data_IF_469484763573
#
_entry.id   IF_469484763573
#
_cell.length_a   1.000
_cell.length_b   1.000
_cell.length_c   1.000
_cell.angle_alpha   90.00
_cell.angle_beta   90.00
_cell.angle_gamma   90.00
#
_symmetry.space_group_name_H-M   'P 1'
#
loop_
_entity.id
_entity.type
_entity.pdbx_description
1 polymer ?
#
# COMPACT_ATOMS: atom_id res chain seq x y z
N UNK A 1 -43.07 -17.63 -18.83
CA UNK A 1 -42.29 -18.76 -19.01
C UNK A 1 -40.42 -18.37 -18.83
N UNK A 2 -39.98 -17.03 -18.65
CA UNK A 2 -38.96 -16.89 -18.69
C UNK A 2 -38.13 -16.11 -17.95
N UNK A 3 -38.34 -16.69 -16.70
CA UNK A 3 -37.29 -16.31 -15.25
C UNK A 3 -36.83 -17.64 -14.30
N UNK A 4 -37.47 -18.68 -15.25
CA UNK A 4 -36.61 -20.28 -14.65
C UNK A 4 -35.61 -20.07 -15.52
N UNK A 5 -34.97 -20.15 -16.53
CA UNK A 5 -33.64 -19.80 -17.06
C UNK A 5 -32.34 -19.48 -16.56
N UNK A 6 -32.87 -18.24 -16.24
CA UNK A 6 -31.46 -17.24 -16.06
C UNK A 6 -31.24 -17.70 -14.53
N UNK A 7 -32.06 -18.64 -13.64
CA UNK A 7 -31.56 -18.87 -11.97
C UNK A 7 -30.57 -19.79 -12.47
N UNK A 8 -30.85 -20.86 -13.63
CA UNK A 8 -30.19 -22.20 -13.63
C UNK A 8 -28.68 -22.02 -14.27
N UNK A 9 -28.41 -21.16 -15.06
CA UNK A 9 -27.84 -20.14 -15.51
C UNK A 9 -26.49 -20.03 -14.35
N UNK A 10 -26.56 -18.97 -13.72
CA UNK A 10 -26.32 -18.27 -12.52
C UNK A 10 -25.89 -19.68 -11.45
N UNK A 11 -26.94 -20.51 -11.16
CA UNK A 11 -26.37 -21.84 -10.41
C UNK A 11 -25.36 -22.84 -10.99
N UNK A 12 -25.46 -23.15 -12.04
CA UNK A 12 -24.57 -23.96 -12.48
C UNK A 12 -23.09 -23.70 -12.50
N UNK A 13 -22.81 -22.18 -13.09
CA UNK A 13 -21.50 -21.34 -12.71
C UNK A 13 -20.94 -21.40 -11.20
N UNK A 14 -22.21 -21.03 -10.43
CA UNK A 14 -21.64 -21.10 -8.69
C UNK A 14 -21.59 -22.36 -8.62
N UNK A 15 -22.25 -23.24 -8.99
CA UNK A 15 -21.99 -25.15 -8.54
C UNK A 15 -19.90 -24.99 -9.41
N UNK A 16 -19.94 -25.00 -10.11
CA UNK A 16 -18.75 -25.10 -11.05
C UNK A 16 -17.52 -24.43 -10.50
N UNK A 17 -17.81 -23.31 -10.14
CA UNK A 17 -16.92 -22.34 -9.86
C UNK A 17 -16.54 -23.21 -8.07
N UNK A 18 -17.56 -23.10 -7.23
CA UNK A 18 -17.58 -23.67 -5.73
C UNK A 18 -16.67 -24.74 -5.70
N UNK A 19 -17.57 -25.79 -6.78
CA UNK A 19 -16.56 -26.98 -6.66
C UNK A 19 -14.96 -27.11 -7.25
N UNK A 20 -14.67 -26.26 -8.05
CA UNK A 20 -12.79 -25.95 -8.72
C UNK A 20 -12.73 -25.35 -7.32
N UNK A 21 -12.99 -24.34 -6.58
CA UNK A 21 -12.37 -24.32 -4.76
C UNK A 21 -12.08 -25.46 -4.02
N UNK A 22 -13.23 -25.84 -3.67
CA UNK A 22 -13.27 -26.91 -3.01
C UNK A 22 -12.10 -28.20 -3.62
N UNK A 23 -12.22 -28.43 -4.83
CA UNK A 23 -10.94 -29.36 -4.98
C UNK A 23 -9.66 -28.96 -4.71
N UNK A 24 -9.31 -27.78 -5.22
CA UNK A 24 -7.98 -26.83 -4.63
C UNK A 24 -7.44 -27.16 -3.24
N UNK A 25 -6.36 -27.91 -3.18
CA UNK A 25 -5.60 -28.17 -1.83
C UNK A 25 -5.18 -26.74 -1.50
N UNK A 26 -5.75 -26.09 -0.92
CA UNK A 26 -5.15 -24.83 0.38
C UNK A 26 -4.16 -24.65 1.02
N UNK A 27 -4.10 -26.37 1.71
CA UNK A 27 -3.05 -26.32 2.99
C UNK A 27 -1.75 -26.45 2.14
N UNK A 28 -1.05 -25.10 2.53
CA UNK A 28 0.61 -25.04 2.59
C UNK A 28 0.90 -25.65 4.24
N UNK A 29 1.59 -26.65 4.52
CA UNK A 29 2.44 -27.04 5.40
C UNK A 29 3.56 -25.76 5.09
N UNK A 30 3.92 -24.95 6.26
CA UNK A 30 4.62 -23.75 6.27
C UNK A 30 5.70 -24.55 7.12
N UNK A 31 6.19 -25.71 7.38
CA UNK A 31 7.04 -26.17 8.01
C UNK A 31 8.09 -26.65 6.56
N UNK A 32 7.64 -26.75 5.29
CA UNK A 32 7.66 -27.17 4.31
C UNK A 32 8.62 -26.16 3.48
N UNK A 33 8.42 -24.81 3.87
CA UNK A 33 9.20 -23.33 3.08
C UNK A 33 9.88 -22.98 4.10
N UNK A 34 11.73 -22.71 3.44
CA UNK A 34 12.08 -21.72 4.57
C UNK A 34 11.97 -20.46 4.62
N UNK A 35 11.19 -19.80 3.49
CA UNK A 35 10.54 -18.33 3.79
C UNK A 35 9.08 -18.15 3.61
N UNK A 36 8.26 -17.44 4.15
CA UNK A 36 6.90 -17.64 3.96
C UNK A 36 6.57 -15.88 4.08
N UNK A 37 6.04 -15.36 2.90
CA UNK A 37 5.75 -14.55 2.54
C UNK A 37 4.03 -13.76 2.80
N UNK A 38 4.06 -12.98 3.47
CA UNK A 38 2.36 -12.53 3.96
C UNK A 38 2.29 -10.97 3.22
N UNK A 39 1.25 -10.93 1.91
CA UNK A 39 1.11 -10.02 1.21
C UNK A 39 0.03 -9.42 2.22
N UNK A 40 -0.34 -8.56 2.35
CA UNK A 40 -0.98 -7.44 3.09
C UNK A 40 -1.92 -6.65 1.89
N UNK A 41 -2.96 -6.55 2.02
CA UNK A 41 -4.02 -5.49 0.73
C UNK A 41 -4.35 -4.14 1.46
N UNK A 42 -4.65 -3.13 0.30
CA UNK A 42 -4.86 -1.94 0.79
C UNK A 42 -3.48 -1.25 1.79
N UNK A 43 -3.90 0.31 1.75
CA UNK A 43 -3.15 0.96 2.97
C UNK A 43 -3.47 1.27 3.88
N UNK A 44 -2.74 1.12 5.12
CA UNK A 44 -2.74 1.05 6.71
C UNK A 44 -4.30 2.05 7.06
N UNK A 45 -4.32 3.65 6.01
CA UNK A 45 -5.57 4.39 6.36
C UNK A 45 -6.94 4.02 6.16
N UNK A 46 -6.64 3.04 5.29
CA UNK A 46 -7.55 2.21 4.67
C UNK A 46 -8.48 1.25 5.40
N UNK A 47 -7.86 0.60 6.37
CA UNK A 47 -8.13 -0.46 7.68
C UNK A 47 -9.54 -0.15 8.07
N UNK A 48 -10.63 -0.85 8.63
CA UNK A 48 -11.79 -1.27 8.66
C UNK A 48 -12.11 -0.39 9.86
N UNK A 49 -11.30 -0.41 10.79
CA UNK A 49 -11.20 -0.31 12.41
C UNK A 49 -10.17 1.22 12.66
N UNK A 50 -9.10 0.96 12.10
CA UNK A 50 -8.06 1.91 12.48
C UNK A 50 -8.36 3.23 11.34
N UNK A 51 -8.77 3.10 10.19
CA UNK A 51 -9.09 4.20 9.05
C UNK A 51 -9.96 5.04 9.46
N UNK A 52 -9.82 5.93 7.92
CA UNK A 52 -10.28 7.03 8.23
C UNK A 52 -12.28 7.10 7.79
N UNK A 53 -12.73 6.71 8.79
CA UNK A 53 -14.34 6.63 8.47
C UNK A 53 -15.21 7.55 7.81
N UNK A 54 -15.85 7.71 6.65
CA UNK A 54 -16.54 6.21 6.36
C UNK A 54 -16.11 5.73 5.08
N UNK A 55 -14.72 6.05 4.71
CA UNK A 55 -13.84 6.09 3.57
C UNK A 55 -12.99 4.86 3.93
N UNK A 56 -13.41 3.57 4.10
CA UNK A 56 -12.49 2.37 4.42
C UNK A 56 -12.74 1.44 4.35
N UNK A 57 -11.63 0.00 4.17
CA UNK A 57 -12.10 -0.76 3.32
C UNK A 57 -12.67 -1.88 4.42
N UNK A 58 -13.41 -2.99 3.94
CA UNK A 58 -14.15 -4.16 5.20
C UNK A 58 -13.71 -4.56 5.72
N UNK A 59 -12.11 -5.05 5.68
CA UNK A 59 -10.73 -5.55 6.06
C UNK A 59 -10.13 -4.87 7.02
N UNK A 60 -9.25 -5.68 7.95
CA UNK A 60 -8.21 -4.93 8.70
C UNK A 60 -6.45 -4.82 7.72
N UNK A 61 -5.93 -3.94 7.75
CA UNK A 61 -4.63 -3.95 6.97
C UNK A 61 -3.39 -3.93 7.77
N UNK A 62 -3.58 -4.26 9.08
CA UNK A 62 -2.14 -4.01 9.54
C UNK A 62 -1.66 -5.25 9.94
N UNK A 63 -0.80 -5.20 11.12
CA UNK A 63 -0.43 -6.14 11.73
C UNK A 63 -1.16 -7.21 13.06
N UNK A 64 -2.20 -6.54 13.24
CA UNK A 64 -3.04 -6.65 14.05
C UNK A 64 -3.70 -8.13 13.86
N UNK A 65 -3.82 -8.28 12.61
CA UNK A 65 -4.27 -10.14 12.72
C UNK A 65 -3.46 -10.96 12.65
N UNK A 66 -2.06 -11.06 12.45
CA UNK A 66 -1.08 -11.81 12.79
C UNK A 66 -1.04 -11.69 14.46
N UNK A 67 -1.06 -12.98 14.70
CA UNK A 67 -0.18 -13.28 16.34
C UNK A 67 1.42 -13.35 16.65
N UNK A 68 1.40 -12.68 17.78
CA UNK A 68 2.81 -12.64 18.35
C UNK A 68 3.56 -13.64 17.86
N UNK A 69 3.31 -14.97 18.01
CA UNK A 69 4.40 -16.15 17.35
C UNK A 69 4.62 -15.53 16.11
N UNK A 70 3.83 -15.66 15.22
CA UNK A 70 3.67 -14.96 13.29
C UNK A 70 4.62 -14.20 13.24
N UNK A 71 4.46 -13.07 14.13
CA UNK A 71 5.40 -11.81 14.21
C UNK A 71 6.91 -11.80 14.49
N UNK A 72 7.24 -12.66 15.64
CA UNK A 72 8.64 -12.90 15.86
C UNK A 72 9.49 -12.90 15.32
N UNK A 73 10.48 -12.29 14.84
CA UNK A 73 11.39 -12.56 14.31
C UNK A 73 11.22 -12.56 12.18
N UNK A 74 10.18 -11.91 12.48
CA UNK A 74 9.30 -11.54 11.30
C UNK A 74 10.16 -10.23 11.03
N UNK A 75 10.67 -9.92 9.43
CA UNK A 75 10.38 -8.64 8.62
C UNK A 75 9.68 -7.67 8.25
N UNK A 76 8.98 -6.83 8.30
CA UNK A 76 8.20 -5.94 7.95
C UNK A 76 8.45 -5.35 6.69
N UNK A 77 7.72 -5.27 5.98
CA UNK A 77 8.17 -4.44 4.65
C UNK A 77 6.98 -3.24 4.39
N UNK A 78 7.34 -2.13 4.58
CA UNK A 78 6.60 -1.20 4.60
C UNK A 78 6.40 -0.30 3.05
N UNK A 79 5.69 -0.55 2.14
CA UNK A 79 5.76 -0.37 1.19
C UNK A 79 5.16 1.19 0.89
N UNK A 80 5.46 2.05 0.01
CA UNK A 80 5.06 3.38 -0.10
C UNK A 80 5.27 3.98 -1.22
N UNK A 81 4.79 4.88 -2.08
CA UNK A 81 5.30 5.66 -3.45
C UNK A 81 5.95 6.92 -2.86
N UNK A 82 6.22 7.42 -3.43
CA UNK A 82 6.60 9.07 -3.46
C UNK A 82 5.74 10.08 -3.60
N UNK A 83 4.48 9.70 -3.77
CA UNK A 83 3.50 10.48 -3.92
C UNK A 83 1.65 9.74 -3.57
N UNK A 84 0.98 10.24 -3.10
CA UNK A 84 -0.01 9.46 -2.19
C UNK A 84 -1.34 9.01 -3.43
N UNK A 85 -1.88 8.28 -3.36
CA UNK A 85 -2.65 7.94 -4.20
C UNK A 85 -4.25 7.14 -3.99
N UNK A 86 -5.34 7.36 -4.04
CA UNK A 86 -6.77 7.21 -3.78
C UNK A 86 -8.20 6.64 -4.47
N UNK A 87 -8.44 5.83 -4.95
CA UNK A 87 -9.50 5.61 -5.23
C UNK A 87 -10.96 6.23 -4.36
N UNK A 88 -11.67 6.76 -5.18
CA UNK A 88 -13.22 7.36 -4.69
C UNK A 88 -13.13 8.48 -3.84
N UNK A 89 -13.83 8.41 -3.03
CA UNK A 89 -14.06 9.75 -1.66
C UNK A 89 -13.42 9.28 -0.76
N UNK A 90 -13.05 10.12 0.12
CA UNK A 90 -12.26 10.38 0.97
C UNK A 90 -10.97 11.77 1.12
N UNK A 91 -10.29 12.04 1.85
CA UNK A 91 -8.69 12.55 1.58
C UNK A 91 -7.90 12.36 0.80
N UNK A 92 -7.48 13.26 -0.45
CA UNK A 92 -6.27 12.80 -1.03
C UNK A 92 -5.17 14.43 -0.57
N UNK A 93 -3.66 14.35 -0.15
CA UNK A 93 -3.34 15.55 -0.36
C UNK A 93 -3.46 16.38 -1.72
N UNK A 94 -2.91 17.65 -1.76
CA UNK A 94 -3.46 18.34 -2.84
C UNK A 94 -2.14 18.05 -4.02
N UNK A 95 -2.91 18.45 -5.32
CA UNK A 95 -2.05 18.70 -6.30
C UNK A 95 -1.18 20.06 -6.35
N UNK A 96 0.18 19.99 -6.97
CA UNK A 96 0.90 20.83 -6.91
C UNK A 96 1.00 21.39 -8.27
N UNK A 97 0.54 22.90 -8.66
CA UNK A 97 0.68 22.96 -10.77
C UNK A 97 2.22 22.85 -10.87
N UNK A 98 2.53 22.01 -11.84
CA UNK A 98 3.41 21.36 -12.80
C UNK A 98 4.24 20.56 -12.07
N UNK A 99 3.63 20.01 -11.26
CA UNK A 99 4.14 18.91 -10.78
C UNK A 99 3.20 17.52 -11.36
N UNK A 100 4.18 16.68 -11.91
CA UNK A 100 3.41 15.59 -13.28
C UNK A 100 3.54 14.67 -11.85
N UNK A 101 2.26 14.24 -11.49
CA UNK A 101 1.87 12.64 -10.87
C UNK A 101 1.17 11.90 -11.54
N UNK A 102 1.67 11.81 -13.02
CA UNK A 102 1.14 10.91 -13.60
C UNK A 102 2.09 9.85 -14.39
N UNK A 103 1.74 8.49 -13.77
CA UNK A 103 2.19 7.04 -14.00
C UNK A 103 1.49 7.15 -15.16
N UNK A 104 2.09 6.87 -16.79
CA UNK A 104 1.79 6.01 -17.85
C UNK A 104 1.51 4.92 -17.78
N UNK A 105 1.89 4.14 -16.47
CA UNK A 105 1.93 2.78 -16.84
C UNK A 105 0.69 2.41 -15.85
N UNK A 106 0.39 3.43 -15.22
CA UNK A 106 -1.30 3.43 -14.39
C UNK A 106 -2.28 2.67 -14.81
N UNK A 107 -2.52 1.56 -14.58
CA UNK A 107 -4.00 0.97 -14.78
C UNK A 107 -5.23 1.14 -14.40
N UNK A 108 -5.00 1.93 -13.21
CA UNK A 108 -6.42 2.20 -12.02
C UNK A 108 -6.98 3.47 -12.74
N UNK A 109 -8.27 3.26 -13.49
CA UNK A 109 -9.31 4.30 -13.96
C UNK A 109 -10.02 4.84 -13.71
N UNK A 110 -10.90 5.30 -14.11
CA UNK A 110 -12.23 5.25 -12.90
C UNK A 110 -13.11 4.10 -13.20
N UNK A 111 -13.44 3.79 -12.42
CA UNK A 111 -14.80 2.69 -12.47
C UNK A 111 -16.11 3.62 -11.79
N UNK A 112 -17.03 2.94 -11.62
CA UNK A 112 -18.60 2.45 -11.15
C UNK A 112 -18.83 2.64 -9.33
N UNK A 113 -17.66 1.60 -9.34
CA UNK A 113 -17.63 1.44 -7.61
C UNK A 113 -16.77 1.72 -7.01
N UNK A 114 -15.35 2.32 -7.43
CA UNK A 114 -14.75 2.79 -6.59
C UNK A 114 -14.02 4.45 -7.22
N UNK A 115 -15.06 4.92 -8.11
CA UNK A 115 -15.54 6.62 -8.40
C UNK A 115 -13.37 6.45 -8.86
N UNK A 116 -13.06 8.21 -9.42
CA UNK A 116 -12.12 8.46 -9.73
C UNK A 116 -10.67 8.05 -9.03
N UNK A 117 -9.67 7.82 -9.96
CA UNK A 117 -8.30 7.55 -9.12
C UNK A 117 -7.93 9.10 -9.12
N UNK A 118 -7.59 9.34 -8.36
CA UNK A 118 -6.59 10.75 -7.57
C UNK A 118 -5.46 10.44 -7.25
N UNK A 119 -4.36 11.51 -7.38
CA UNK A 119 -3.08 11.73 -6.81
C UNK A 119 -3.14 13.09 -6.19
N UNK A 120 -1.75 13.06 -5.16
CA UNK A 120 -1.58 13.97 -4.58
C UNK A 120 -0.10 14.04 -3.93
N UNK A 121 0.56 15.16 -3.49
CA UNK A 121 1.56 15.04 -3.11
C UNK A 121 2.01 13.99 -2.18
N UNK A 122 2.97 13.58 -1.59
CA UNK A 122 3.43 12.46 -0.34
C UNK A 122 2.62 13.63 0.94
N UNK A 123 2.56 12.98 1.82
CA UNK A 123 2.25 13.44 3.52
C UNK A 123 2.56 12.52 4.26
N UNK A 124 3.69 13.09 4.72
CA UNK A 124 4.31 12.88 6.19
C UNK A 124 3.10 12.66 7.61
N UNK A 125 2.61 13.23 7.68
CA UNK A 125 1.23 13.70 8.41
C UNK A 125 0.43 12.44 8.46
N UNK A 126 0.38 12.19 7.61
CA UNK A 126 -0.42 11.17 7.13
C UNK A 126 0.74 9.47 7.14
N UNK A 127 1.46 9.63 6.83
CA UNK A 127 2.45 8.37 7.42
C UNK A 127 3.02 8.58 8.87
N UNK A 128 2.83 9.37 9.09
CA UNK A 128 3.01 9.22 10.80
C UNK A 128 2.13 9.04 11.69
N UNK A 129 0.57 9.52 11.53
CA UNK A 129 -0.76 8.76 11.72
C UNK A 129 -1.06 7.39 11.30
N UNK A 130 -0.67 6.74 10.72
CA UNK A 130 -0.75 5.41 9.99
C UNK A 130 -0.18 4.67 10.97
N UNK A 131 1.05 5.18 11.12
CA UNK A 131 1.94 4.08 12.27
C UNK A 131 1.80 4.94 13.22
N UNK A 132 0.77 5.17 14.08
CA UNK A 132 0.26 5.84 15.84
C UNK A 132 -0.54 4.97 15.27
N UNK A 133 -1.66 4.77 14.99
CA UNK A 133 -2.58 3.78 14.32
C UNK A 133 -3.19 2.59 14.57
N UNK A 134 -2.19 2.51 13.74
CA UNK A 134 -1.46 0.65 14.13
C UNK A 134 -0.72 0.50 15.14
N UNK A 135 -0.06 1.33 16.06
CA UNK A 135 0.52 0.99 16.85
C UNK A 135 1.74 0.41 16.96
N UNK A 136 2.38 0.65 15.59
CA UNK A 136 3.86 0.19 15.19
C UNK A 136 5.01 -0.13 15.96
N UNK A 137 4.57 1.08 17.09
CA UNK A 137 6.31 1.25 17.77
C UNK A 137 5.55 -0.45 18.71
N UNK A 138 4.65 -0.87 18.99
CA UNK A 138 4.46 -1.26 20.30
C UNK A 138 5.04 -3.11 19.54
N UNK A 139 5.31 -2.99 18.47
CA UNK A 139 5.55 -4.72 18.14
C UNK A 139 7.20 -4.36 17.71
N UNK A 140 7.70 -5.08 19.29
CA UNK A 140 9.44 -5.05 19.80
C UNK A 140 9.84 -6.02 18.90
N UNK A 141 9.84 -6.90 18.64
CA UNK A 141 10.02 -7.90 17.71
C UNK A 141 10.48 -7.77 16.66
N UNK A 142 9.63 -7.12 15.84
CA UNK A 142 9.27 -6.84 14.34
C UNK A 142 10.71 -6.05 14.30
N UNK A 143 11.08 -6.27 12.90
CA UNK A 143 12.74 -4.89 12.26
C UNK A 143 11.43 -4.60 11.26
N UNK A 144 11.48 -3.93 11.03
CA UNK A 144 11.11 -2.76 9.65
C UNK A 144 11.84 -2.01 8.93
N UNK A 145 11.47 -2.79 7.29
CA UNK A 145 12.25 -1.93 6.31
C UNK A 145 11.09 -1.39 5.55
N UNK A 146 11.74 0.02 5.17
CA UNK A 146 10.55 0.94 4.57
C UNK A 146 11.07 1.20 3.05
N UNK A 147 9.99 0.74 2.24
CA UNK A 147 10.05 0.00 0.86
C UNK A 147 9.83 2.01 0.07
N UNK A 148 10.27 2.40 -0.54
CA UNK A 148 10.20 3.67 -1.37
C UNK A 148 9.70 3.46 -2.90
N UNK A 149 9.09 3.61 -3.15
CA UNK A 149 8.89 3.00 -4.72
C UNK A 149 8.37 4.60 -5.58
N UNK A 150 8.38 4.58 -7.29
CA UNK A 150 8.34 5.32 -7.78
C UNK A 150 9.29 7.00 -7.62
N UNK A 151 10.74 6.79 -7.57
CA UNK A 151 11.25 7.83 -6.93
C UNK A 151 11.84 8.18 -8.26
N UNK A 152 11.83 7.75 -9.77
CA UNK A 152 11.99 8.17 -10.99
C UNK A 152 10.71 9.07 -11.48
N UNK A 153 9.53 9.35 -10.63
CA UNK A 153 8.62 10.19 -10.34
C UNK A 153 9.42 12.16 -9.58
N UNK A 154 10.09 11.60 -8.73
CA UNK A 154 10.68 12.36 -8.19
C UNK A 154 12.04 13.04 -9.26
N UNK A 155 13.09 12.31 -9.72
CA UNK A 155 13.47 12.84 -10.80
C UNK A 155 12.83 12.92 -12.02
N UNK A 156 11.78 12.88 -12.53
CA UNK A 156 11.42 13.49 -13.77
C UNK A 156 10.69 15.22 -13.40
N UNK A 157 10.37 15.09 -11.91
CA UNK A 157 10.01 16.31 -11.54
C UNK A 157 11.35 17.48 -11.30
N UNK A 158 12.54 16.75 -11.01
CA UNK A 158 13.56 17.52 -10.61
C UNK A 158 13.05 17.63 -9.08
N UNK A 159 12.50 17.83 -8.27
CA UNK A 159 11.98 18.11 -7.28
C UNK A 159 11.36 17.13 -6.50
N UNK A 160 11.34 16.79 -5.38
CA UNK A 160 10.29 16.41 -4.18
C UNK A 160 9.14 17.33 -3.41
N UNK A 161 8.46 17.26 -4.31
CA UNK A 161 7.38 17.40 -3.03
C UNK A 161 6.75 17.12 -2.29
N UNK A 162 6.01 17.35 -1.20
CA UNK A 162 5.60 16.74 0.17
C UNK A 162 4.89 17.61 1.02
N UNK A 163 4.05 17.24 1.85
CA UNK A 163 3.27 17.48 3.31
C UNK A 163 4.37 17.33 4.55
N UNK A 164 4.69 18.03 5.22
CA UNK A 164 5.14 18.09 6.72
C UNK A 164 4.44 19.08 7.75
N UNK A 165 3.92 18.69 8.79
CA UNK A 165 3.39 19.61 9.68
C UNK A 165 2.59 20.54 8.69
N UNK A 166 1.34 19.90 8.34
CA UNK A 166 0.44 20.43 7.18
C UNK A 166 1.08 21.85 5.98
N UNK A 167 2.74 21.70 6.23
CA UNK A 167 3.45 22.77 5.33
C UNK A 167 3.41 21.98 4.22
N UNK A 168 3.32 22.63 2.21
CA UNK A 168 3.85 22.23 1.51
C UNK A 168 5.41 22.33 1.63
N UNK A 169 6.06 21.27 1.19
CA UNK A 169 7.45 21.50 1.51
C UNK A 169 7.84 21.16 -0.30
N UNK A 170 9.69 21.76 -0.63
CA UNK A 170 9.90 21.13 -1.88
C UNK A 170 11.68 20.97 -1.52
N UNK A 171 11.85 20.37 -2.28
CA UNK A 171 13.40 19.61 -1.90
C UNK A 171 14.02 19.55 -3.45
N UNK A 172 15.04 19.96 -4.20
CA UNK A 172 15.60 19.62 -5.13
C UNK A 172 15.89 18.55 -5.06
N UNK A 173 15.70 17.58 -6.45
CA UNK A 173 16.26 16.07 -6.27
C UNK A 173 17.75 16.39 -6.61
N UNK A 174 18.60 15.58 -6.09
CA UNK A 174 19.81 14.93 -6.00
C UNK A 174 20.81 13.76 -6.21
N UNK A 175 19.85 12.76 -5.82
CA UNK A 175 20.13 11.72 -5.38
C UNK A 175 18.78 10.69 -5.08
N UNK A 176 18.76 9.38 -5.32
CA UNK A 176 17.68 8.82 -4.38
C UNK A 176 17.71 8.23 -3.22
N UNK A 177 18.74 8.33 -2.43
CA UNK A 177 19.45 8.02 -1.23
C UNK A 177 18.53 9.46 -0.25
N UNK A 178 18.97 10.74 -0.80
CA UNK A 178 18.60 12.09 -0.37
C UNK A 178 16.85 11.93 -0.30
N UNK A 179 16.63 11.13 -1.12
CA UNK A 179 14.90 11.41 -0.95
C UNK A 179 14.66 10.76 0.29
N UNK A 180 15.36 9.34 0.30
CA UNK A 180 15.11 7.92 1.02
C UNK A 180 15.46 8.75 3.11
N UNK A 181 16.66 9.46 2.54
CA UNK A 181 16.85 10.64 4.03
C UNK A 181 15.71 11.53 4.32
N UNK A 182 14.73 11.88 3.60
CA UNK A 182 13.36 12.73 3.70
C UNK A 182 12.45 11.45 4.61
N UNK A 183 12.67 10.50 4.33
CA UNK A 183 11.72 9.35 4.77
C UNK A 183 12.00 9.14 6.26
N UNK A 184 13.29 9.27 6.87
CA UNK A 184 13.89 8.68 8.11
C UNK A 184 13.22 9.73 9.00
N UNK A 185 12.44 10.74 8.89
CA UNK A 185 11.94 11.19 10.24
C UNK A 185 10.79 10.75 10.38
N UNK A 186 10.58 9.70 10.77
CA UNK A 186 9.04 8.99 10.80
C UNK A 186 8.88 8.64 12.34
N UNK A 187 7.40 8.29 12.74
CA UNK A 187 7.47 7.93 14.45
C UNK A 187 8.13 6.48 14.19
N UNK A 188 8.54 5.81 13.24
CA UNK A 188 9.77 4.39 13.55
C UNK A 188 11.46 4.72 12.80
N UNK A 189 11.60 6.08 12.92
CA UNK A 189 12.93 6.27 12.47
C UNK A 189 13.60 4.82 13.27
N UNK A 190 13.86 4.95 14.44
CA UNK A 190 14.28 4.53 15.75
C UNK A 190 14.85 2.87 15.23
N UNK A 191 13.39 2.99 14.23
CA UNK A 191 13.29 1.19 14.18
C UNK A 191 13.05 0.74 12.65
N UNK A 192 13.38 1.59 11.59
CA UNK A 192 13.53 1.29 10.23
C UNK A 192 15.02 0.80 10.00
N UNK A 193 15.10 -0.24 10.35
CA UNK A 193 16.63 -1.18 9.78
C UNK A 193 17.00 -0.66 8.70
N UNK A 194 16.32 -0.74 7.77
CA UNK A 194 16.91 -0.62 6.24
C UNK A 194 15.71 0.37 5.37
N UNK A 195 16.24 0.89 4.07
CA UNK A 195 15.70 1.80 3.34
C UNK A 195 15.93 0.74 1.57
N UNK A 196 14.49 0.44 1.25
CA UNK A 196 15.38 0.54 -0.52
C UNK A 196 14.64 1.53 -1.12
N UNK A 197 15.21 2.07 -1.68
CA UNK A 197 14.66 2.58 -3.11
C UNK A 197 14.97 1.80 -4.09
N UNK A 198 13.10 2.10 -4.47
CA UNK A 198 13.38 1.61 -6.10
C UNK A 198 12.49 2.51 -7.02
N UNK A 199 12.71 2.05 -8.33
CA UNK A 199 12.08 2.74 -9.31
C UNK A 199 11.29 1.81 -10.44
N UNK A 200 10.58 2.38 -11.02
CA UNK A 200 9.26 1.79 -11.94
C UNK A 200 10.36 1.14 -12.58
N UNK A 201 11.36 1.50 -13.28
CA UNK A 201 12.23 0.88 -14.11
C UNK A 201 12.57 -0.63 -13.71
N UNK A 202 12.98 -0.96 -12.55
CA UNK A 202 13.64 -1.72 -12.12
C UNK A 202 12.82 -3.04 -12.24
N UNK A 203 11.27 -3.06 -11.90
CA UNK A 203 10.41 -4.27 -12.44
C UNK A 203 10.37 -4.98 -13.81
N UNK A 204 11.32 -4.23 -14.80
CA UNK A 204 11.29 -4.86 -16.00
C UNK A 204 12.74 -5.80 -15.84
N UNK A 205 13.41 -5.34 -14.87
CA UNK A 205 14.67 -6.07 -14.80
C UNK A 205 14.40 -8.17 -14.53
N UNK A 206 13.70 -8.28 -14.00
CA UNK A 206 13.15 -9.58 -13.09
C UNK A 206 12.19 -9.96 -14.23
N UNK A 207 13.18 -10.20 -15.04
CA UNK A 207 12.26 -11.46 -16.15
C UNK A 207 13.52 -12.46 -16.19
#
# INVERSE_FOLDING_TARGET
>A
MTTARATCWGLAVFTEAFNFVRQTQTIINENDYDTIVYEGTQGLLLDAELGFLPNVTATNTGLQYLTNNELNGTEVYLATRTYLTRHGNGYTPQQVDGYDLADKSESNVFNGYQGNFKTGVFDFDLLNEAFSRHSLNDYKTVDYKLFITHLDTVERNGEFCYLRNKQLLKTAYQSDEQICDIFEDTVLKSRVTERIAFRLTDFVAIK
#
